data_IF_831435398424
#
_entry.id   IF_831435398424
#
_cell.length_a   1.000
_cell.length_b   1.000
_cell.length_c   1.000
_cell.angle_alpha   90.00
_cell.angle_beta   90.00
_cell.angle_gamma   90.00
#
_symmetry.space_group_name_H-M   'P 1'
#
loop_
_entity.id
_entity.type
_entity.pdbx_description
1 polymer ?
#
# COMPACT_ATOMS: atom_id res chain seq x y z
N UNK A 1 6.27 25.70 -21.09
CA UNK A 1 6.62 24.59 -20.96
C UNK A 1 6.82 24.29 -19.61
N UNK A 2 6.04 23.55 -18.67
CA UNK A 2 6.86 23.45 -17.28
C UNK A 2 7.93 21.93 -17.12
N UNK A 3 9.02 22.40 -16.20
CA UNK A 3 9.61 21.60 -15.80
C UNK A 3 9.49 20.44 -14.13
N UNK A 4 9.16 19.59 -14.75
CA UNK A 4 8.92 18.48 -13.20
C UNK A 4 10.16 17.51 -12.86
N UNK A 5 10.56 18.13 -11.90
CA UNK A 5 11.62 16.55 -11.58
C UNK A 5 11.03 15.32 -11.02
N UNK A 6 11.21 14.52 -10.63
CA UNK A 6 10.89 13.49 -9.92
C UNK A 6 12.28 13.25 -9.15
N UNK A 7 11.45 12.68 -7.98
CA UNK A 7 12.58 11.71 -6.60
C UNK A 7 11.63 10.61 -6.99
N UNK A 8 12.90 9.45 -6.02
CA UNK A 8 12.71 8.27 -6.12
C UNK A 8 11.80 7.54 -7.24
N UNK A 9 11.47 6.51 -7.25
CA UNK A 9 10.72 5.20 -8.38
C UNK A 9 9.40 5.80 -9.13
N UNK A 10 9.07 6.60 -10.02
CA UNK A 10 7.70 7.22 -9.96
C UNK A 10 7.27 6.23 -11.36
N UNK A 11 6.30 5.65 -11.59
CA UNK A 11 5.76 5.07 -12.84
C UNK A 11 5.83 5.44 -13.98
N UNK A 12 6.63 4.91 -15.21
CA UNK A 12 6.65 5.32 -16.22
C UNK A 12 5.81 5.85 -16.92
N UNK A 13 4.48 4.95 -16.93
CA UNK A 13 3.26 5.71 -17.27
C UNK A 13 2.54 6.91 -16.75
N UNK A 14 2.92 6.58 -15.58
CA UNK A 14 2.36 8.76 -15.39
C UNK A 14 3.54 9.41 -15.33
N UNK A 15 4.67 9.28 -15.56
CA UNK A 15 5.53 10.09 -16.53
C UNK A 15 5.45 10.72 -17.82
N UNK A 16 4.90 9.66 -18.69
CA UNK A 16 4.63 9.65 -20.37
C UNK A 16 3.25 11.21 -20.11
N UNK A 17 2.60 10.96 -19.27
CA UNK A 17 0.71 11.36 -19.17
C UNK A 17 1.55 12.70 -18.73
N UNK A 18 2.14 13.10 -18.45
CA UNK A 18 3.16 14.70 -18.56
C UNK A 18 3.63 15.42 -19.51
N UNK A 19 4.62 14.13 -19.85
CA UNK A 19 5.26 14.66 -21.34
C UNK A 19 4.62 14.89 -22.30
N UNK A 20 3.36 13.87 -22.53
CA UNK A 20 2.34 13.96 -23.58
C UNK A 20 1.78 15.42 -23.57
N UNK A 21 1.67 15.88 -22.18
CA UNK A 21 0.91 17.71 -22.15
C UNK A 21 1.85 18.44 -22.18
N UNK A 22 3.13 18.21 -22.40
CA UNK A 22 4.27 19.16 -22.80
C UNK A 22 4.93 19.55 -21.60
N UNK A 23 4.99 19.07 -20.82
CA UNK A 23 6.10 19.01 -19.48
C UNK A 23 7.53 18.33 -19.84
N UNK A 24 8.38 18.89 -19.14
CA UNK A 24 9.68 18.46 -19.20
C UNK A 24 9.75 17.91 -17.81
N UNK A 25 10.16 16.40 -18.40
CA UNK A 25 10.51 15.05 -16.78
C UNK A 25 11.52 14.79 -16.65
N UNK A 26 11.74 14.90 -15.04
CA UNK A 26 13.36 14.05 -14.89
C UNK A 26 13.83 14.05 -14.04
N UNK A 27 15.12 13.37 -13.38
CA UNK A 27 15.37 13.40 -11.80
C UNK A 27 16.29 14.74 -11.67
N UNK A 28 17.07 15.17 -13.03
CA UNK A 28 17.98 15.90 -13.01
C UNK A 28 17.87 17.77 -13.64
N UNK A 29 16.65 17.52 -13.22
CA UNK A 29 15.81 18.93 -13.92
C UNK A 29 16.59 20.54 -12.52
N UNK A 30 17.15 21.21 -13.66
CA UNK A 30 17.50 22.67 -12.57
C UNK A 30 16.27 23.30 -12.72
N UNK A 31 16.28 24.31 -11.58
CA UNK A 31 15.08 25.13 -11.51
C UNK A 31 13.43 24.14 -11.73
N UNK A 32 12.94 23.39 -10.97
CA UNK A 32 11.47 22.90 -11.28
C UNK A 32 10.51 23.54 -11.05
N UNK A 33 9.54 23.85 -11.99
CA UNK A 33 8.08 24.58 -11.68
C UNK A 33 7.32 23.40 -10.35
N UNK A 34 7.83 21.44 -10.49
CA UNK A 34 7.22 21.21 -9.79
C UNK A 34 7.86 19.83 -9.79
N UNK A 35 7.52 19.19 -8.74
CA UNK A 35 8.31 17.98 -8.23
C UNK A 35 7.03 16.72 -7.97
N UNK A 36 7.60 15.50 -8.10
CA UNK A 36 6.88 14.41 -7.84
C UNK A 36 7.48 13.36 -7.32
N UNK A 37 7.47 13.13 -6.30
CA UNK A 37 7.92 12.15 -5.31
C UNK A 37 6.66 11.27 -4.38
N UNK A 38 7.73 10.23 -3.88
CA UNK A 38 6.93 9.18 -3.41
C UNK A 38 7.39 9.37 -1.95
N UNK A 39 8.75 9.04 -1.52
CA UNK A 39 9.21 8.77 0.19
C UNK A 39 10.33 9.31 0.34
N UNK A 40 10.91 10.62 -0.95
CA UNK A 40 12.09 11.54 -0.55
C UNK A 40 11.30 12.17 0.32
N UNK A 41 12.18 12.54 1.55
CA UNK A 41 12.12 13.49 2.84
C UNK A 41 12.42 14.91 2.04
N UNK A 42 11.32 15.80 2.09
CA UNK A 42 12.06 17.15 1.64
C UNK A 42 12.01 18.00 3.09
N UNK A 43 11.99 17.52 4.49
CA UNK A 43 12.00 18.41 5.38
C UNK A 43 13.32 19.30 5.34
N UNK A 44 14.53 18.93 4.85
CA UNK A 44 15.70 19.15 4.49
C UNK A 44 16.05 19.97 2.73
N UNK A 45 15.03 19.91 2.27
CA UNK A 45 15.47 20.06 1.06
C UNK A 45 15.17 21.59 0.52
N UNK A 46 15.93 21.86 0.09
CA UNK A 46 16.14 23.47 -0.10
C UNK A 46 14.96 23.66 -1.28
N UNK A 47 13.67 24.44 -1.50
CA UNK A 47 13.27 24.79 -2.46
C UNK A 47 13.33 25.86 -3.32
N UNK A 48 13.65 25.38 -4.09
CA UNK A 48 13.60 26.50 -5.33
C UNK A 48 12.76 27.62 -5.55
N UNK A 49 13.03 29.18 -5.68
CA UNK A 49 12.13 29.82 -6.20
C UNK A 49 10.94 29.24 -7.03
N UNK A 50 11.25 28.49 -8.33
CA UNK A 50 10.32 28.44 -9.64
C UNK A 50 9.18 27.32 -9.01
N UNK A 51 9.41 26.72 -7.86
CA UNK A 51 8.75 25.51 -7.41
C UNK A 51 7.40 26.28 -6.88
N UNK A 52 6.22 25.75 -7.62
CA UNK A 52 4.99 25.95 -7.51
C UNK A 52 4.10 25.18 -7.17
N UNK A 53 4.58 23.79 -7.31
CA UNK A 53 3.95 22.57 -6.92
C UNK A 53 4.39 21.20 -6.59
N UNK A 54 4.29 20.34 -5.43
CA UNK A 54 4.35 18.84 -5.40
C UNK A 54 3.37 17.83 -5.49
N UNK A 55 3.81 16.91 -5.80
CA UNK A 55 2.68 15.79 -6.12
C UNK A 55 3.53 14.65 -5.12
N UNK A 56 2.59 14.24 -4.10
CA UNK A 56 3.21 12.55 -3.44
C UNK A 56 2.37 11.68 -4.36
N UNK A 57 2.84 10.50 -5.08
CA UNK A 57 2.91 9.13 -5.43
C UNK A 57 2.41 8.76 -3.93
N UNK A 58 1.41 8.93 -3.43
CA UNK A 58 0.72 7.82 -2.18
C UNK A 58 -0.51 9.33 -1.26
N UNK A 59 -0.67 8.74 -0.17
CA UNK A 59 -1.87 9.54 0.43
C UNK A 59 -1.05 10.45 1.65
N UNK A 60 -0.21 9.50 2.34
CA UNK A 60 0.43 10.27 3.40
C UNK A 60 1.84 11.17 2.95
N UNK A 61 1.47 12.73 3.94
CA UNK A 61 2.29 13.32 3.95
C UNK A 61 3.23 13.99 4.92
N UNK A 62 3.78 13.15 5.56
CA UNK A 62 4.51 13.12 6.96
C UNK A 62 6.06 13.46 6.14
N UNK A 63 6.22 13.46 5.10
CA UNK A 63 7.90 13.61 4.71
C UNK A 63 7.85 14.78 3.73
N UNK A 64 6.65 15.49 3.55
CA UNK A 64 6.85 16.75 3.40
C UNK A 64 6.35 18.02 4.43
N UNK A 65 7.34 19.13 4.17
CA UNK A 65 6.94 20.14 5.26
C UNK A 65 5.79 21.31 4.93
N UNK A 66 4.53 20.93 4.98
CA UNK A 66 3.13 21.52 4.67
C UNK A 66 3.53 23.16 5.09
N UNK A 67 3.63 23.25 6.25
CA UNK A 67 3.72 24.68 6.71
C UNK A 67 4.91 25.71 5.61
N UNK A 68 5.94 25.19 5.55
CA UNK A 68 7.36 25.72 4.78
C UNK A 68 6.61 26.16 3.71
N UNK A 69 5.75 24.72 2.85
CA UNK A 69 4.97 24.93 1.63
C UNK A 69 3.79 26.36 1.34
N UNK A 70 2.90 26.19 2.59
CA UNK A 70 1.92 26.94 2.21
C UNK A 70 2.62 28.18 2.72
N UNK A 71 3.58 28.50 3.24
CA UNK A 71 3.82 29.94 3.58
C UNK A 71 4.99 30.52 2.26
N UNK A 72 5.53 29.55 1.26
CA UNK A 72 5.96 29.46 -0.09
C UNK A 72 4.88 29.90 -1.23
N UNK A 73 3.53 29.12 -0.88
CA UNK A 73 2.98 29.25 -2.08
C UNK A 73 2.87 27.84 -3.02
N UNK A 74 3.54 27.00 -2.28
CA UNK A 74 3.16 25.98 -2.85
C UNK A 74 2.15 24.81 -2.61
N UNK A 75 1.77 24.35 -3.84
CA UNK A 75 0.72 23.87 -3.71
C UNK A 75 0.91 22.43 -3.65
N UNK A 76 0.63 21.61 -2.46
CA UNK A 76 0.47 20.45 -2.37
C UNK A 76 -0.22 19.10 -2.49
N UNK A 77 0.02 18.19 -3.48
CA UNK A 77 -1.22 17.55 -3.80
C UNK A 77 -0.57 16.02 -3.67
N UNK A 78 -1.92 15.00 -2.96
CA UNK A 78 -1.38 13.56 -2.82
C UNK A 78 -2.72 13.00 -3.24
N UNK A 79 -2.25 11.59 -3.62
CA UNK A 79 -3.19 10.66 -4.04
C UNK A 79 -3.70 9.08 -2.86
N UNK A 80 -4.19 10.04 -1.99
CA UNK A 80 -5.29 9.31 -0.96
C UNK A 80 -6.20 7.77 -2.22
N UNK A 81 -6.29 6.52 -1.58
CA UNK A 81 -6.80 5.25 -1.68
C UNK A 81 -6.27 4.98 -3.13
N UNK A 82 -5.07 5.58 -3.99
CA UNK A 82 -4.59 4.82 -4.86
C UNK A 82 -4.18 3.63 -5.07
N UNK A 83 -3.65 2.58 -3.62
CA UNK A 83 -3.04 1.73 -3.50
C UNK A 83 -4.38 0.80 -2.54
N UNK A 84 -5.29 1.47 -2.49
CA UNK A 84 -6.42 0.50 -1.04
C UNK A 84 -6.57 -0.64 -1.40
N UNK A 85 -6.55 -1.00 -2.99
CA UNK A 85 -7.13 -2.15 -3.30
C UNK A 85 -5.78 -3.82 -3.24
N UNK A 86 -4.99 -2.86 -3.57
CA UNK A 86 -3.63 -3.68 -3.25
C UNK A 86 -2.84 -3.69 -1.79
N UNK A 87 -3.69 -3.02 -0.84
CA UNK A 87 -3.08 -3.22 0.13
C UNK A 87 -4.34 -3.79 1.00
N UNK A 88 -5.53 -3.89 1.05
CA UNK A 88 -6.58 -5.03 0.71
C UNK A 88 -6.45 -6.43 0.41
N UNK A 89 -5.86 -6.77 -0.83
CA UNK A 89 -4.83 -7.95 -1.07
C UNK A 89 -4.22 -8.77 -0.18
N UNK A 90 -3.11 -7.74 -0.32
CA UNK A 90 -1.50 -8.06 1.17
C UNK A 90 -2.38 -8.17 2.22
N UNK A 91 -3.55 -7.28 2.86
CA UNK A 91 -3.70 -8.01 4.05
C UNK A 91 -5.10 -9.37 4.00
N UNK A 92 -5.93 -9.33 3.14
CA UNK A 92 -6.26 -10.66 3.07
C UNK A 92 -5.27 -12.12 2.80
N UNK A 93 -4.31 -11.94 1.96
CA UNK A 93 -2.81 -12.94 2.39
C UNK A 93 -2.55 -13.28 3.17
N UNK A 94 -2.13 -12.12 4.10
CA UNK A 94 -1.51 -12.00 5.57
C UNK A 94 -2.70 -13.01 6.67
N UNK A 95 -3.98 -12.07 6.57
CA UNK A 95 -4.94 -12.90 6.93
C UNK A 95 -5.08 -14.52 7.34
N UNK A 96 -4.70 -15.41 5.49
CA UNK A 96 -4.66 -16.24 5.69
C UNK A 96 -3.47 -17.17 6.23
N UNK A 97 -2.35 -16.61 6.15
CA UNK A 97 -1.23 -16.76 6.27
C UNK A 97 -1.03 -16.71 7.95
N UNK A 98 -1.68 -16.29 8.16
CA UNK A 98 -1.52 -15.79 10.12
C UNK A 98 -2.51 -16.85 10.53
N UNK A 99 -3.65 -17.88 10.30
CA UNK A 99 -4.20 -18.82 10.43
C UNK A 99 -4.22 -20.29 10.12
N UNK A 100 -2.48 -20.41 9.40
CA UNK A 100 -2.35 -21.53 8.69
C UNK A 100 -0.93 -21.63 8.70
N UNK A 101 -0.34 -22.50 9.01
CA UNK A 101 1.33 -22.68 8.60
C UNK A 101 1.50 -23.02 7.24
N UNK A 102 1.19 -21.79 5.93
CA UNK A 102 1.31 -21.95 4.62
C UNK A 102 3.12 -22.04 4.01
N UNK A 103 3.83 -21.32 5.02
CA UNK A 103 4.75 -21.16 4.93
C UNK A 103 5.76 -22.51 4.77
N UNK A 104 5.83 -22.91 6.28
CA UNK A 104 6.60 -23.88 6.94
C UNK A 104 5.76 -25.40 5.84
N UNK A 105 4.66 -25.47 5.41
CA UNK A 105 4.11 -26.56 4.39
C UNK A 105 5.14 -26.45 2.99
N UNK A 106 5.38 -25.23 2.47
CA UNK A 106 5.93 -25.11 1.56
C UNK A 106 7.23 -25.57 1.87
N UNK A 107 8.30 -25.53 2.50
CA UNK A 107 9.65 -25.53 3.50
C UNK A 107 9.74 -27.16 3.45
N UNK A 108 8.56 -27.93 4.01
CA UNK A 108 8.35 -29.10 3.91
C UNK A 108 8.32 -29.74 2.85
N UNK A 109 7.34 -29.29 2.16
CA UNK A 109 7.42 -30.30 0.84
C UNK A 109 8.43 -29.70 -0.18
N UNK A 110 9.12 -28.71 -0.16
CA UNK A 110 10.50 -28.65 -1.06
C UNK A 110 11.76 -29.51 -0.13
N UNK A 111 11.46 -30.53 1.29
CA UNK A 111 12.11 -31.16 1.70
C UNK A 111 12.00 -32.70 1.35
N UNK A 112 11.11 -32.78 0.47
CA UNK A 112 10.39 -33.96 -0.21
C UNK A 112 10.95 -34.40 -1.52
N UNK A 113 11.96 -33.91 -2.13
CA UNK A 113 12.39 -33.67 -3.18
C UNK A 113 13.38 -35.38 -3.20
N UNK A 114 13.37 -35.90 -3.76
CA UNK A 114 14.04 -37.34 -3.92
C UNK A 114 13.77 -38.38 -3.23
N UNK A 115 12.47 -38.42 -2.60
CA UNK A 115 11.95 -39.36 -1.82
C UNK A 115 10.73 -40.28 -2.94
N UNK A 116 10.42 -39.94 -3.85
CA UNK A 116 10.36 -40.94 -5.20
C UNK A 116 8.58 -41.16 -4.35
N UNK A 117 8.25 -42.46 -4.38
CA UNK A 117 7.46 -43.65 -4.14
C UNK A 117 6.79 -43.55 -2.52
N UNK A 118 7.42 -42.85 -1.82
CA UNK A 118 7.45 -42.34 -0.32
C UNK A 118 6.39 -41.59 -0.34
N UNK A 119 6.50 -40.12 -1.11
CA UNK A 119 6.15 -39.20 -0.91
C UNK A 119 4.41 -39.18 -0.70
N UNK A 120 3.36 -40.19 -0.86
CA UNK A 120 2.05 -40.19 -0.54
C UNK A 120 2.02 -40.48 0.94
N UNK A 121 2.54 -41.19 1.01
CA UNK A 121 2.44 -42.09 2.70
C UNK A 121 3.00 -40.76 3.52
N UNK A 122 3.90 -39.93 2.68
CA UNK A 122 4.84 -38.44 4.02
C UNK A 122 3.84 -37.42 4.12
N UNK A 123 2.84 -37.46 2.77
CA UNK A 123 2.58 -36.59 3.50
C UNK A 123 1.24 -36.75 3.85
N UNK A 124 0.59 -37.79 3.81
CA UNK A 124 -1.04 -38.59 4.84
C UNK A 124 -0.45 -38.65 6.30
N UNK A 125 1.06 -38.59 6.32
CA UNK A 125 1.16 -38.57 7.67
C UNK A 125 1.90 -37.28 8.29
N UNK A 126 2.04 -36.27 7.72
CA UNK A 126 2.41 -34.73 7.78
C UNK A 126 1.77 -34.08 7.71
N UNK A 127 0.16 -34.03 7.08
CA UNK A 127 -0.30 -33.01 6.72
C UNK A 127 -1.29 -32.02 7.71
N UNK A 128 -1.92 -33.40 8.57
CA UNK A 128 -2.13 -32.36 10.15
C UNK A 128 -1.24 -30.87 10.54
N UNK A 129 0.31 -31.50 10.64
CA UNK A 129 1.17 -29.96 11.39
C UNK A 129 0.84 -28.69 10.74
N UNK A 130 0.49 -28.41 9.62
CA UNK A 130 -0.01 -27.35 9.11
C UNK A 130 -1.32 -26.76 9.02
N UNK A 131 -2.38 -27.95 9.76
CA UNK A 131 -3.61 -27.54 9.57
C UNK A 131 -3.45 -26.46 10.68
N UNK A 132 -4.44 -25.24 10.57
CA UNK A 132 -4.90 -23.84 11.05
C UNK A 132 -6.62 -23.89 11.44
N UNK A 133 -7.05 -22.94 12.23
CA UNK A 133 -8.08 -22.34 12.15
C UNK A 133 -8.50 -21.98 10.76
N UNK A 134 -10.08 -22.25 10.42
CA UNK A 134 -10.58 -21.18 9.22
C UNK A 134 -11.00 -19.69 10.49
N UNK A 135 -10.92 -19.21 9.02
CA UNK A 135 -11.25 -17.66 9.29
C UNK A 135 -12.70 -17.39 9.18
N UNK A 136 -13.33 -17.85 9.01
CA UNK A 136 -14.90 -17.76 9.16
C UNK A 136 -15.32 -17.90 10.80
N UNK A 137 -16.39 -17.15 11.09
CA UNK A 137 -16.76 -17.18 12.20
C UNK A 137 -15.85 -15.99 13.54
N UNK A 138 -14.40 -16.22 12.83
CA UNK A 138 -13.35 -15.43 13.99
C UNK A 138 -13.70 -13.79 13.72
N UNK A 139 -13.45 -13.26 14.55
CA UNK A 139 -13.82 -11.49 14.64
C UNK A 139 -12.49 -10.63 14.31
N UNK A 140 -12.82 -9.62 13.05
CA UNK A 140 -11.67 -8.94 12.39
C UNK A 140 -11.98 -7.90 13.30
N UNK A 141 -10.78 -7.09 14.32
CA UNK A 141 -10.74 -5.35 14.47
C UNK A 141 -10.26 -4.78 13.49
N UNK A 142 -11.00 -3.58 13.08
CA UNK A 142 -10.62 -2.61 12.22
C UNK A 142 -10.21 -1.22 13.15
N UNK A 143 -9.20 -0.99 13.00
CA UNK A 143 -8.66 0.16 13.69
C UNK A 143 -8.31 1.80 12.06
N UNK A 144 -9.42 2.71 12.09
CA UNK A 144 -9.35 3.70 10.73
C UNK A 144 -10.16 2.36 9.76
N UNK A 145 -11.30 3.62 9.44
CA UNK A 145 -12.35 3.08 8.25
C UNK A 145 -12.69 4.12 7.37
N UNK A 146 -11.23 4.32 7.30
CA UNK A 146 -10.77 5.12 5.87
C UNK A 146 -11.01 3.87 4.54
N UNK A 147 -10.33 4.91 3.35
CA UNK A 147 -10.62 4.09 2.34
C UNK A 147 -9.79 2.78 2.29
N UNK A 148 -8.99 2.08 2.82
CA UNK A 148 -8.37 0.96 2.76
C UNK A 148 -8.79 0.19 4.05
N UNK A 149 -9.36 0.82 5.28
CA UNK A 149 -9.87 0.29 6.53
C UNK A 149 -11.47 -0.81 5.93
N UNK A 150 -12.39 0.64 4.87
CA UNK A 150 -13.65 -0.44 4.65
C UNK A 150 -13.83 -1.04 3.66
N UNK A 151 -12.54 -1.38 2.46
CA UNK A 151 -12.45 -2.38 1.54
C UNK A 151 -12.40 -3.70 2.47
N UNK A 152 -11.16 -3.47 3.49
CA UNK A 152 -10.71 -4.67 4.49
C UNK A 152 -11.75 -4.87 5.01
N UNK A 153 -12.42 -4.32 5.59
CA UNK A 153 -14.08 -4.31 6.59
C UNK A 153 -14.91 -5.87 5.73
N UNK A 154 -15.41 -4.59 4.25
CA UNK A 154 -16.34 -5.51 3.47
C UNK A 154 -15.54 -6.87 2.90
N UNK A 155 -14.19 -6.78 2.66
CA UNK A 155 -13.88 -8.15 2.13
C UNK A 155 -13.92 -9.14 3.38
N UNK A 156 -13.75 -9.06 4.30
CA UNK A 156 -13.52 -10.04 5.84
C UNK A 156 -14.86 -10.37 6.06
N UNK A 157 -16.27 -9.46 5.72
CA UNK A 157 -17.25 -9.87 6.01
C UNK A 157 -18.12 -10.94 4.82
N UNK A 158 -17.18 -10.58 3.52
CA UNK A 158 -17.66 -11.51 2.38
C UNK A 158 -17.35 -13.04 2.97
N UNK A 159 -15.64 -13.50 3.90
CA UNK A 159 -14.95 -14.11 3.82
C UNK A 159 -15.74 -14.86 5.17
N UNK A 160 -17.16 -14.56 5.94
CA UNK A 160 -17.33 -14.95 6.88
C UNK A 160 -17.05 -14.39 8.31
N UNK A 161 -16.25 -13.71 7.89
CA UNK A 161 -15.38 -12.85 9.39
C UNK A 161 -16.42 -12.22 9.94
N UNK A 162 -16.73 -11.96 11.17
CA UNK A 162 -17.14 -10.97 11.67
C UNK A 162 -15.79 -9.56 12.03
N UNK A 163 -16.69 -8.16 12.15
CA UNK A 163 -16.06 -7.31 11.74
C UNK A 163 -16.69 -6.23 12.83
N UNK A 164 -15.44 -5.85 13.62
CA UNK A 164 -15.28 -4.36 14.83
C UNK A 164 -14.57 -3.42 14.45
N UNK A 165 -15.28 -2.10 13.55
CA UNK A 165 -14.61 -1.25 13.23
C UNK A 165 -14.86 -0.32 14.42
N UNK A 166 -13.52 0.89 14.69
CA UNK A 166 -13.62 1.92 14.93
C UNK A 166 -12.43 2.92 14.35
N UNK A 167 -13.03 4.44 14.27
CA UNK A 167 -12.81 5.53 13.44
C UNK A 167 -13.15 6.60 14.59
N UNK A 168 -12.49 7.35 15.07
CA UNK A 168 -12.87 8.79 15.64
C UNK A 168 -13.57 9.91 14.88
N UNK A 169 -13.34 9.85 13.36
CA UNK A 169 -13.77 10.94 12.39
C UNK A 169 -14.93 10.31 12.18
N UNK A 170 -15.50 9.00 11.64
CA UNK A 170 -16.51 8.19 11.09
C UNK A 170 -17.38 8.20 12.17
N UNK A 171 -18.86 8.99 11.68
CA UNK A 171 -19.78 8.80 12.91
C UNK A 171 -20.24 7.24 12.02
N UNK A 172 -21.42 6.78 13.26
CA UNK A 172 -22.17 5.15 12.73
C UNK A 172 -22.58 4.92 11.71
N UNK A 173 -23.33 6.16 11.20
CA UNK A 173 -24.45 6.26 9.99
C UNK A 173 -23.51 6.68 8.77
N UNK A 174 -22.38 6.99 8.68
CA UNK A 174 -21.57 7.12 7.45
C UNK A 174 -20.77 5.44 7.11
N UNK A 175 -20.58 4.50 8.55
CA UNK A 175 -19.85 3.63 8.04
C UNK A 175 -20.86 2.49 7.69
N UNK A 176 -21.94 2.71 7.32
CA UNK A 176 -22.93 1.49 6.63
C UNK A 176 -23.26 1.67 5.19
#
# INVERSE_FOLDING_TARGET
MYKIKTMNHISPCGLQKLEERGCVVGENIPDPDGLILRSADLHSYAFEPSLIAIARSGAGTNNIPLEDCCHRGIVVFNSPGANAEAVKEQILCSLVLSSRDVLGSIDWVKGLNGRGKDIPALVEKSKAQFAGPELMGKTLGVIGLGAIGALIANAAVNLGINVCGYDPYLSVDAAW
#
